data_IF_929354818987
#
_entry.id   IF_929354818987
#
_cell.length_a   1.000
_cell.length_b   1.000
_cell.length_c   1.000
_cell.angle_alpha   90.00
_cell.angle_beta   90.00
_cell.angle_gamma   90.00
#
_symmetry.space_group_name_H-M   'P 1'
#
loop_
_entity.id
_entity.type
_entity.pdbx_description
1 polymer ?
#
# COMPACT_ATOMS: atom_id res chain seq x y z
N UNK A 1 26.62 -55.58 -4.99
CA UNK A 1 24.98 -55.84 -4.87
C UNK A 1 24.23 -55.07 -3.74
N UNK A 2 24.86 -54.03 -3.59
CA UNK A 2 24.10 -52.69 -2.58
C UNK A 2 23.55 -51.92 -3.94
N UNK A 3 23.91 -51.66 -4.65
CA UNK A 3 23.66 -51.05 -5.49
C UNK A 3 22.70 -51.03 -6.53
N UNK A 4 21.90 -52.05 -7.00
CA UNK A 4 21.28 -52.88 -7.50
C UNK A 4 19.83 -52.39 -6.94
N UNK A 5 19.89 -52.98 -5.00
CA UNK A 5 18.36 -52.29 -4.60
C UNK A 5 18.41 -50.97 -4.28
N UNK A 6 19.31 -49.99 -4.06
CA UNK A 6 19.50 -48.60 -4.49
C UNK A 6 18.57 -47.69 -5.17
N UNK A 7 18.89 -48.25 -6.38
CA UNK A 7 18.44 -47.89 -7.53
C UNK A 7 16.39 -48.46 -7.48
N UNK A 8 16.61 -49.81 -7.52
CA UNK A 8 14.90 -49.77 -7.33
C UNK A 8 14.36 -49.39 -6.05
N UNK A 9 14.40 -49.49 -4.83
CA UNK A 9 13.75 -48.55 -4.08
C UNK A 9 13.87 -46.58 -4.52
N UNK A 10 14.93 -46.28 -5.20
CA UNK A 10 14.56 -45.08 -5.93
C UNK A 10 13.78 -44.97 -7.08
N UNK A 11 13.49 -45.93 -8.02
CA UNK A 11 12.56 -46.25 -9.04
C UNK A 11 11.05 -46.45 -8.13
N UNK A 12 10.82 -46.91 -7.18
CA UNK A 12 9.66 -47.01 -6.60
C UNK A 12 9.35 -45.70 -5.98
N UNK A 13 10.48 -45.22 -5.54
CA UNK A 13 10.07 -43.71 -4.59
C UNK A 13 9.51 -42.73 -5.64
N UNK A 14 10.27 -42.65 -6.45
CA UNK A 14 10.34 -41.10 -6.97
C UNK A 14 9.02 -40.71 -7.89
N UNK A 15 8.29 -41.56 -8.19
CA UNK A 15 6.95 -41.17 -8.60
C UNK A 15 5.82 -41.12 -7.34
N UNK A 16 6.44 -41.79 -5.96
CA UNK A 16 5.62 -41.49 -4.77
C UNK A 16 5.36 -40.12 -4.69
N UNK A 17 6.95 -39.99 -4.05
CA UNK A 17 7.16 -38.52 -3.64
C UNK A 17 7.63 -37.21 -4.77
N UNK A 18 7.54 -37.65 -5.91
CA UNK A 18 7.62 -36.16 -6.89
C UNK A 18 5.84 -35.81 -6.49
N UNK A 19 5.20 -36.30 -7.04
CA UNK A 19 3.84 -35.43 -6.86
C UNK A 19 3.41 -34.28 -5.84
N UNK A 20 3.46 -34.66 -4.54
CA UNK A 20 3.20 -34.37 -3.18
C UNK A 20 4.37 -32.83 -3.48
N UNK A 21 5.57 -33.22 -3.74
CA UNK A 21 6.78 -32.18 -3.71
C UNK A 21 6.22 -31.32 -4.77
N UNK A 22 6.23 -31.11 -6.28
CA UNK A 22 5.37 -30.34 -6.67
C UNK A 22 4.57 -29.62 -6.40
N UNK A 23 3.68 -30.47 -5.89
CA UNK A 23 2.06 -29.84 -5.14
C UNK A 23 2.29 -28.88 -4.22
N UNK A 24 3.49 -29.32 -2.77
CA UNK A 24 3.69 -28.41 -1.83
C UNK A 24 4.55 -27.06 -2.69
N UNK A 25 5.75 -27.22 -3.65
CA UNK A 25 6.29 -26.10 -4.22
C UNK A 25 5.41 -25.11 -5.00
N UNK A 26 4.32 -25.91 -5.90
CA UNK A 26 3.51 -24.97 -6.72
C UNK A 26 2.56 -24.12 -6.08
N UNK A 27 2.16 -24.78 -4.76
CA UNK A 27 1.48 -23.76 -3.53
C UNK A 27 2.21 -23.10 -2.79
N UNK A 28 3.27 -23.00 -2.86
CA UNK A 28 4.45 -22.32 -2.28
C UNK A 28 4.91 -20.68 -3.19
N UNK A 29 5.03 -21.20 -4.44
CA UNK A 29 5.27 -20.86 -5.73
C UNK A 29 3.60 -19.35 -5.80
N UNK A 30 2.56 -19.95 -6.04
CA UNK A 30 1.34 -19.18 -5.87
C UNK A 30 1.35 -18.38 -4.82
N UNK A 31 1.44 -18.58 -3.57
CA UNK A 31 1.45 -17.80 -1.95
C UNK A 31 2.64 -16.88 -2.31
N UNK A 32 3.25 -16.61 -2.78
CA UNK A 32 4.89 -16.18 -2.95
C UNK A 32 4.36 -14.87 -4.00
N UNK A 33 4.40 -15.39 -5.12
CA UNK A 33 3.71 -14.51 -6.60
C UNK A 33 2.57 -13.42 -5.75
N UNK A 34 1.33 -14.68 -5.90
CA UNK A 34 0.27 -13.61 -5.25
C UNK A 34 0.22 -12.70 -4.24
N UNK A 35 0.97 -12.81 -2.97
CA UNK A 35 1.38 -11.58 -2.11
C UNK A 35 2.58 -10.48 -2.37
N UNK A 36 2.94 -10.85 -3.80
CA UNK A 36 4.45 -10.11 -4.27
C UNK A 36 3.41 -8.34 -4.83
N UNK A 37 2.48 -8.36 -5.76
CA UNK A 37 1.56 -7.19 -5.87
C UNK A 37 1.02 -6.28 -4.66
N UNK A 38 0.54 -7.27 -4.12
CA UNK A 38 -0.07 -6.09 -2.70
C UNK A 38 0.78 -5.49 -1.45
N UNK A 39 2.28 -6.24 -1.15
CA UNK A 39 3.05 -6.30 -0.92
C UNK A 39 4.33 -5.26 -1.16
N UNK A 40 4.22 -4.88 -2.53
CA UNK A 40 5.42 -4.10 -3.08
C UNK A 40 4.27 -2.96 -3.42
N UNK A 41 2.92 -3.05 -3.71
CA UNK A 41 1.77 -1.65 -3.53
C UNK A 41 1.86 -1.01 -1.96
N UNK A 42 1.94 -2.04 -0.94
CA UNK A 42 1.82 -1.19 0.63
C UNK A 42 3.11 -0.51 0.38
N UNK A 43 4.32 -1.05 -0.06
CA UNK A 43 5.98 -0.66 0.32
C UNK A 43 6.07 0.85 -0.76
N UNK A 44 5.52 0.48 -1.71
CA UNK A 44 5.41 2.39 -2.72
C UNK A 44 4.48 3.08 -1.90
N UNK A 45 3.38 2.41 -1.05
CA UNK A 45 2.69 4.14 -0.57
C UNK A 45 3.17 4.29 1.11
N UNK A 46 3.54 3.42 1.54
CA UNK A 46 4.88 3.74 2.65
C UNK A 46 5.73 4.57 2.52
N UNK A 47 6.49 4.51 0.89
CA UNK A 47 7.42 5.86 0.78
C UNK A 47 6.94 6.94 0.47
N UNK A 48 5.89 6.63 -0.65
CA UNK A 48 5.14 8.17 -0.97
C UNK A 48 5.10 8.77 0.05
N UNK A 49 4.28 8.15 1.11
CA UNK A 49 3.52 8.65 2.21
C UNK A 49 4.55 9.16 2.97
N UNK A 50 5.64 8.74 3.24
CA UNK A 50 6.80 9.18 4.42
C UNK A 50 7.09 10.43 3.27
N UNK A 51 7.62 10.41 2.16
CA UNK A 51 8.27 11.38 1.11
C UNK A 51 7.94 12.80 1.10
N UNK A 52 6.70 12.43 0.63
CA UNK A 52 5.49 13.21 0.98
C UNK A 52 5.43 14.57 2.22
N UNK A 53 5.52 13.87 3.30
CA UNK A 53 5.13 13.67 5.04
C UNK A 53 6.46 14.93 4.96
N UNK A 54 8.17 14.34 4.65
CA UNK A 54 8.87 14.87 4.51
C UNK A 54 9.35 16.26 3.63
N UNK A 55 8.22 16.26 2.68
CA UNK A 55 8.77 17.33 1.69
C UNK A 55 7.86 18.74 2.64
N UNK A 56 6.66 18.40 2.75
CA UNK A 56 5.78 19.06 3.32
C UNK A 56 5.97 19.43 4.77
N UNK A 57 7.08 18.94 5.80
CA UNK A 57 7.32 19.40 6.62
C UNK A 57 8.76 20.39 6.65
N UNK A 58 9.93 20.12 5.21
CA UNK A 58 11.03 20.93 4.87
C UNK A 58 11.11 21.92 3.68
N UNK A 59 10.07 21.55 3.18
CA UNK A 59 9.60 22.49 1.87
C UNK A 59 9.19 24.33 2.58
N UNK A 60 10.15 24.89 3.28
CA UNK A 60 9.70 26.27 3.77
C UNK A 60 10.48 27.07 2.40
N UNK A 61 11.15 26.76 2.21
CA UNK A 61 12.06 27.29 0.85
C UNK A 61 11.80 26.94 -0.76
N UNK A 62 10.56 25.69 -0.49
CA UNK A 62 10.03 25.55 -2.08
C UNK A 62 8.80 26.56 -2.35
N UNK A 63 8.70 27.34 -2.87
CA UNK A 63 7.53 28.29 -3.33
C UNK A 63 5.88 28.06 -4.11
N UNK A 64 6.43 26.97 -4.93
CA UNK A 64 5.26 26.35 -5.43
C UNK A 64 4.79 25.21 -5.52
N UNK A 65 3.45 24.70 -5.36
CA UNK A 65 3.11 23.33 -5.48
C UNK A 65 3.42 22.79 -6.64
N UNK A 66 3.75 23.25 -7.63
CA UNK A 66 4.06 22.16 -8.58
C UNK A 66 5.91 22.12 -8.50
N UNK A 67 6.65 22.87 -7.88
CA UNK A 67 7.81 22.44 -7.85
C UNK A 67 7.56 21.30 -6.51
N UNK A 68 7.09 21.65 -5.31
CA UNK A 68 7.35 20.31 -4.47
C UNK A 68 6.66 18.98 -5.08
N UNK A 69 5.83 18.80 -5.89
CA UNK A 69 5.21 17.80 -6.26
C UNK A 69 6.29 17.03 -7.40
N UNK A 70 7.29 17.92 -8.13
CA UNK A 70 8.70 17.48 -9.05
C UNK A 70 9.41 16.92 -8.11
N UNK A 71 9.48 17.23 -6.81
CA UNK A 71 10.93 17.59 -6.61
C UNK A 71 10.69 15.54 -5.69
N UNK A 72 9.24 15.52 -5.32
CA UNK A 72 8.39 14.85 -4.41
C UNK A 72 8.72 13.25 -4.86
N UNK A 73 8.19 13.42 -7.06
CA UNK A 73 8.31 12.40 -7.65
C UNK A 73 9.71 12.05 -7.66
N UNK A 74 10.31 12.86 -7.80
CA UNK A 74 12.36 12.50 -8.05
C UNK A 74 12.70 11.39 -7.18
N UNK A 75 12.42 12.23 -5.77
CA UNK A 75 13.00 11.70 -4.82
C UNK A 75 12.33 10.29 -4.47
N UNK A 76 11.03 9.78 -4.43
CA UNK A 76 9.89 8.57 -5.17
C UNK A 76 10.37 7.49 -5.54
N UNK A 77 11.00 8.26 -6.77
CA UNK A 77 11.49 7.26 -7.99
C UNK A 77 12.82 7.15 -7.29
N UNK A 78 13.96 7.91 -6.92
CA UNK A 78 15.67 7.27 -6.52
C UNK A 78 15.05 6.28 -5.41
N UNK A 79 14.27 6.57 -4.68
CA UNK A 79 14.34 5.51 -3.40
C UNK A 79 13.56 4.42 -3.93
N UNK A 80 12.58 4.08 -4.86
CA UNK A 80 11.89 2.92 -5.39
C UNK A 80 13.20 2.11 -6.25
N UNK A 81 13.78 2.98 -6.86
CA UNK A 81 14.86 2.60 -7.91
C UNK A 81 16.04 1.82 -7.16
N UNK A 82 16.38 2.08 -5.75
CA UNK A 82 17.00 1.40 -4.70
C UNK A 82 16.75 0.72 -4.32
N UNK A 83 15.56 0.51 -3.56
CA UNK A 83 14.45 -0.77 -3.48
C UNK A 83 14.94 -1.38 -4.42
N UNK A 84 14.79 -1.38 -5.88
CA UNK A 84 14.86 -2.49 -7.07
C UNK A 84 12.94 -2.72 -7.41
N UNK A 85 11.85 -1.68 -6.86
CA UNK A 85 10.49 -2.06 -6.88
C UNK A 85 10.15 -1.01 -8.14
N UNK A 86 9.71 -1.40 -9.46
CA UNK A 86 9.62 -1.27 -10.96
C UNK A 86 8.20 -0.33 -10.10
N UNK A 87 8.33 0.93 -10.35
CA UNK A 87 6.94 1.39 -10.66
C UNK A 87 6.93 2.86 -11.96
N UNK A 88 5.84 2.88 -12.67
CA UNK A 88 6.05 3.82 -13.59
C UNK A 88 5.79 5.23 -12.81
N UNK A 89 6.34 6.42 -13.59
CA UNK A 89 6.02 7.67 -13.25
C UNK A 89 4.78 8.07 -13.11
N UNK A 90 3.49 7.28 -13.92
CA UNK A 90 2.73 8.01 -13.93
C UNK A 90 1.93 7.31 -12.49
N UNK A 91 2.37 6.06 -11.84
CA UNK A 91 1.53 5.69 -11.13
C UNK A 91 2.34 6.51 -9.45
N UNK A 92 3.41 6.65 -9.77
CA UNK A 92 4.20 7.69 -8.50
C UNK A 92 3.54 8.84 -8.70
N UNK A 93 2.74 9.44 -9.20
CA UNK A 93 2.14 10.64 -9.53
C UNK A 93 1.35 10.96 -8.97
N UNK A 94 0.59 9.46 -9.30
CA UNK A 94 -1.16 9.86 -8.52
C UNK A 94 -1.14 9.39 -7.29
N UNK A 95 -0.15 8.33 -6.50
CA UNK A 95 0.00 8.07 -5.25
C UNK A 95 0.34 9.27 -4.58
N UNK A 96 1.51 10.10 -5.49
CA UNK A 96 1.58 11.67 -4.70
C UNK A 96 0.63 12.49 -4.28
N UNK A 97 -0.20 12.48 -4.83
CA UNK A 97 -1.89 13.52 -5.08
C UNK A 97 -2.75 12.76 -3.99
N UNK A 98 -2.56 11.12 -4.17
CA UNK A 98 -3.33 10.80 -3.37
C UNK A 98 -2.80 11.25 -1.73
N UNK A 99 -1.33 10.96 -1.56
CA UNK A 99 -0.75 11.56 -0.22
C UNK A 99 -1.39 12.90 0.41
N UNK A 100 -1.33 13.62 -0.78
CA UNK A 100 -1.12 15.13 -0.32
C UNK A 100 -2.44 15.39 0.06
N UNK A 101 -3.78 15.00 -0.70
CA UNK A 101 -4.95 14.56 -0.51
C UNK A 101 -5.31 14.24 0.74
N UNK A 102 -4.80 13.09 1.24
CA UNK A 102 -4.88 12.48 2.25
C UNK A 102 -4.34 13.55 3.88
N UNK A 103 -3.10 13.76 3.58
CA UNK A 103 -2.70 14.96 4.04
C UNK A 103 -3.63 15.84 4.91
N UNK A 104 -3.82 16.99 3.80
CA UNK A 104 -4.53 17.71 3.91
C UNK A 104 -6.11 17.68 4.46
N UNK A 105 -6.68 16.29 4.65
CA UNK A 105 -8.17 16.12 4.72
C UNK A 105 -7.82 15.91 6.80
N UNK A 106 -6.29 15.44 6.97
CA UNK A 106 -6.23 15.15 8.24
C UNK A 106 -5.68 16.57 9.03
N UNK A 107 -5.21 17.60 8.33
CA UNK A 107 -4.93 18.82 8.71
C UNK A 107 -6.51 19.93 8.99
N UNK A 108 -6.95 19.43 7.85
CA UNK A 108 -8.45 20.50 8.39
C UNK A 108 -9.19 19.66 9.34
N UNK A 109 -8.95 18.73 10.27
CA UNK A 109 -9.93 17.97 11.08
C UNK A 109 -9.46 18.54 12.20
N UNK A 110 -8.41 19.04 12.99
CA UNK A 110 -8.04 19.82 13.96
C UNK A 110 -8.20 21.00 14.86
N UNK A 111 -9.43 22.19 13.89
CA UNK A 111 -9.46 23.10 14.65
C UNK A 111 -10.68 22.99 15.26
N UNK A 112 -10.94 22.98 16.74
CA UNK A 112 -12.44 23.52 17.01
C UNK A 112 -12.14 25.16 17.27
N UNK A 113 -12.81 25.97 15.72
CA UNK A 113 -12.49 27.15 15.76
C UNK A 113 -13.52 27.54 17.61
N UNK A 114 -12.98 27.80 18.08
CA UNK A 114 -13.21 28.72 19.82
C UNK A 114 -13.12 29.97 19.32
N UNK A 115 -13.67 30.93 19.04
CA UNK A 115 -14.78 31.98 18.91
C UNK A 115 -16.10 32.18 19.47
N UNK A 116 -16.03 32.01 20.59
CA UNK A 116 -17.53 32.45 21.36
C UNK A 116 -17.53 32.19 23.05
N UNK A 117 -17.31 33.16 23.21
CA UNK A 117 -18.03 33.17 25.04
C UNK A 117 -17.95 32.32 25.88
N UNK A 118 -17.20 31.79 27.04
CA UNK A 118 -17.39 30.86 27.93
C UNK A 118 -18.25 30.15 28.28
N UNK A 119 -17.92 29.13 28.33
CA UNK A 119 -19.66 27.83 28.65
C UNK A 119 -17.91 26.74 28.90
N UNK A 120 -18.38 26.21 30.46
CA UNK A 120 -18.23 25.50 31.60
C UNK A 120 -17.34 24.28 31.20
N UNK A 121 -16.42 23.80 31.66
CA UNK A 121 -15.88 22.98 31.65
C UNK A 121 -16.71 21.34 32.21
N UNK A 122 -17.31 20.53 31.53
CA UNK A 122 -17.74 19.18 32.04
C UNK A 122 -17.03 17.89 31.12
N UNK A 123 -16.24 17.49 31.78
CA UNK A 123 -15.55 16.71 31.12
C UNK A 123 -16.05 15.03 30.97
N UNK A 124 -16.18 14.34 29.19
CA UNK A 124 -16.77 12.90 29.09
C UNK A 124 -15.98 12.50 28.11
N UNK A 125 -15.01 11.65 28.32
CA UNK A 125 -14.42 10.83 26.93
C UNK A 125 -15.57 9.85 27.03
N UNK A 126 -15.55 8.96 25.81
CA UNK A 126 -15.90 7.81 25.31
C UNK A 126 -17.14 7.92 24.39
N UNK A 127 -16.83 7.83 23.20
CA UNK A 127 -18.01 7.49 21.99
C UNK A 127 -16.75 7.26 20.99
N UNK A 128 -16.89 5.64 20.68
CA UNK A 128 -16.35 5.22 19.27
C UNK A 128 -17.30 5.59 18.20
N UNK A 129 -16.42 5.99 16.76
CA UNK A 129 -16.75 6.25 15.89
C UNK A 129 -16.32 5.30 14.85
N UNK A 130 -16.70 4.23 14.80
CA UNK A 130 -16.50 3.40 13.51
C UNK A 130 -16.52 4.00 12.03
N UNK A 131 -16.18 4.16 11.03
CA UNK A 131 -16.46 4.74 9.88
C UNK A 131 -16.78 3.44 8.95
N UNK A 132 -18.01 3.83 8.77
CA UNK A 132 -18.90 2.69 7.85
C UNK A 132 -18.27 2.84 6.81
N UNK A 133 -17.96 1.65 5.46
CA UNK A 133 -16.91 2.04 4.38
C UNK A 133 -18.44 2.69 3.48
N UNK A 134 -18.22 3.74 2.98
CA UNK A 134 -19.27 4.08 1.93
C UNK A 134 -18.66 3.23 0.24
N UNK A 135 -18.98 2.27 0.20
CA UNK A 135 -18.87 1.68 -1.41
C UNK A 135 -20.47 1.45 -1.70
N UNK A 136 -21.48 2.14 -2.05
CA UNK A 136 -22.49 1.83 -3.16
C UNK A 136 -22.68 2.46 -3.69
N UNK A 137 -22.39 3.61 -4.72
CA UNK A 137 -22.90 4.34 -5.37
C UNK A 137 -22.04 4.71 -7.23
N UNK A 138 -21.77 3.44 -7.96
CA UNK A 138 -21.68 3.81 -9.41
C UNK A 138 -22.92 2.62 -9.45
N UNK A 139 -23.70 2.52 -10.04
CA UNK A 139 -25.15 1.80 -10.95
C UNK A 139 -26.25 2.40 -10.75
N UNK A 140 -26.04 3.83 -11.88
CA UNK A 140 -27.84 3.87 -12.61
C UNK A 140 -27.13 3.64 -14.30
N UNK A 141 -27.72 3.18 -14.58
CA UNK A 141 -27.65 3.27 -16.24
C UNK A 141 -28.81 2.15 -16.82
N UNK A 142 -29.71 3.04 -16.99
CA UNK A 142 -31.35 3.12 -17.57
C UNK A 142 -31.25 1.77 -18.65
N UNK A 143 -32.19 0.55 -18.23
CA UNK A 143 -33.04 0.00 -19.34
C UNK A 143 -34.72 0.78 -19.42
N UNK A 144 -34.97 1.28 -20.70
CA UNK A 144 -36.24 1.79 -20.67
C UNK A 144 -36.82 0.63 -21.46
N UNK A 145 -38.40 -0.06 -21.30
CA UNK A 145 -38.94 -1.06 -22.21
C UNK A 145 -39.38 -0.35 -23.45
#
# INVERSE_FOLDING_TARGET
>A
MKDANLYQLLIVLLPIVLPPLISVSSVLYKKLIQNLPEQRRSMVEQVVNSVVSAIEQTANDVTTSADKKQAAVTLVQQVLKELGIPASPTTISVMIEAAVYALNQMSTTSTPSNNGSAQAYNGQFYGQNTPTPQYAQYAQGSYVP
#
